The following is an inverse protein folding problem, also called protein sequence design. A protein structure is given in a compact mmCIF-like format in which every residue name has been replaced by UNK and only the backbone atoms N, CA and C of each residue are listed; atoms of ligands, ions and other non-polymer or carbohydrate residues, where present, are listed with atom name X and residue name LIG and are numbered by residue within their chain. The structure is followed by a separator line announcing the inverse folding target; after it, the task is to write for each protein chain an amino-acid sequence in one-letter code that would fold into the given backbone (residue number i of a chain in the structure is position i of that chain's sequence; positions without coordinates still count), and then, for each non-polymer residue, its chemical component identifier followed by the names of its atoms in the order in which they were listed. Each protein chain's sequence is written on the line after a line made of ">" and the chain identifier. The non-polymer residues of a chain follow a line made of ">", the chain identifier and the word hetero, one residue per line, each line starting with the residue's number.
data_IF_748874180249
#
_entry.id   IF_748874180249
#
_cell.length_a   1.000
_cell.length_b   1.000
_cell.length_c   1.000
_cell.angle_alpha   90.00
_cell.angle_beta   90.00
_cell.angle_gamma   90.00
#
_symmetry.space_group_name_H-M   'P 1'
#
loop_
_entity.id
_entity.type
_entity.pdbx_description
1 polymer ?
#
# COMPACT_ATOMS: atom_id res chain seq x y z
N UNK A 1 -31.62 10.68 5.39
CA UNK A 1 -31.54 11.39 5.06
C UNK A 1 -30.10 12.21 5.10
N UNK A 2 -29.05 11.92 4.21
CA UNK A 2 -27.76 12.61 4.08
C UNK A 2 -27.88 13.98 3.76
N UNK A 3 -26.57 14.84 4.81
CA UNK A 3 -26.78 16.20 4.54
C UNK A 3 -25.81 16.22 3.04
N UNK A 4 -26.15 16.85 2.30
CA UNK A 4 -26.26 17.75 1.04
C UNK A 4 -25.04 18.66 1.30
N UNK A 5 -23.57 17.88 0.67
CA UNK A 5 -22.58 19.43 0.91
C UNK A 5 -22.28 19.85 -0.14
N UNK A 6 -23.17 19.76 -1.18
CA UNK A 6 -22.97 20.10 -2.50
C UNK A 6 -23.30 21.97 -3.10
N UNK A 7 -24.51 22.17 -2.29
CA UNK A 7 -24.85 22.80 -1.98
C UNK A 7 -24.30 24.09 -1.19
N UNK A 8 -23.56 24.07 -0.45
CA UNK A 8 -22.30 24.82 0.51
C UNK A 8 -21.15 25.58 0.27
N UNK A 9 -21.26 26.72 -0.13
CA UNK A 9 -19.94 27.25 -0.71
C UNK A 9 -19.47 27.19 0.97
N UNK A 10 -18.11 26.62 0.37
CA UNK A 10 -16.96 26.03 1.71
C UNK A 10 -15.79 27.56 1.62
N UNK A 11 -15.56 27.80 2.69
CA UNK A 11 -14.47 28.71 2.89
C UNK A 11 -13.32 28.05 2.47
N UNK A 12 -12.96 26.86 3.58
CA UNK A 12 -11.84 26.00 3.30
C UNK A 12 -11.93 24.21 3.12
N UNK A 13 -11.72 23.82 2.61
CA UNK A 13 -11.64 22.48 2.79
C UNK A 13 -10.23 21.66 2.39
N UNK A 14 -9.87 20.83 3.82
CA UNK A 14 -8.71 20.34 4.19
C UNK A 14 -9.15 18.83 4.16
N UNK A 15 -8.36 18.27 3.15
CA UNK A 15 -8.22 16.56 2.98
C UNK A 15 -7.03 16.06 4.17
N UNK A 16 -7.60 15.45 5.35
CA UNK A 16 -6.65 14.44 5.67
C UNK A 16 -6.27 12.94 4.93
N UNK A 17 -5.05 12.48 5.14
CA UNK A 17 -4.89 11.29 4.45
C UNK A 17 -4.91 11.77 2.48
N UNK A 18 -4.64 12.48 2.21
CA UNK A 18 -5.10 13.16 0.72
C UNK A 18 -5.08 12.38 -0.18
N UNK A 19 -3.90 11.47 -0.01
CA UNK A 19 -3.58 10.18 -1.18
C UNK A 19 -4.79 9.45 -1.12
N UNK A 20 -6.15 9.51 -0.56
CA UNK A 20 -7.16 8.13 -0.93
C UNK A 20 -7.85 8.75 -1.79
N UNK A 21 -7.55 10.20 -2.02
CA UNK A 21 -8.45 11.00 -3.13
C UNK A 21 -7.64 10.11 -4.46
N UNK A 22 -7.12 9.33 -4.82
CA UNK A 22 -6.71 8.70 -6.24
C UNK A 22 -7.20 8.82 -7.43
N UNK A 23 -8.74 8.26 -7.38
CA UNK A 23 -9.27 7.99 -8.57
C UNK A 23 -10.31 8.87 -8.91
N UNK A 24 -10.50 10.06 -9.77
CA UNK A 24 -11.69 11.01 -10.17
C UNK A 24 -12.43 10.34 -10.41
N UNK A 25 -12.56 8.79 -10.86
CA UNK A 25 -14.69 8.18 -11.21
C UNK A 25 -14.70 7.33 -10.40
N UNK A 26 -13.99 7.64 -9.26
CA UNK A 26 -14.73 6.90 -7.88
C UNK A 26 -15.45 8.17 -7.27
N UNK A 27 -16.94 7.92 -7.00
CA UNK A 27 -17.88 8.65 -6.87
C UNK A 27 -17.63 9.58 -5.58
N UNK A 28 -16.55 8.64 -4.41
CA UNK A 28 -16.24 10.02 -3.49
C UNK A 28 -15.27 10.65 -4.11
N UNK A 29 -14.43 10.78 -4.75
CA UNK A 29 -13.60 11.46 -6.03
C UNK A 29 -14.11 12.58 -6.46
N UNK A 30 -15.21 12.04 -7.47
CA UNK A 30 -16.35 13.08 -8.44
C UNK A 30 -16.68 14.06 -7.39
N UNK A 31 -17.64 13.52 -5.98
CA UNK A 31 -18.01 14.43 -5.41
C UNK A 31 -17.39 15.41 -4.52
N UNK A 32 -16.09 14.79 -3.87
CA UNK A 32 -15.20 15.73 -3.35
C UNK A 32 -14.37 17.04 -4.33
N UNK A 33 -14.68 16.60 -5.31
CA UNK A 33 -14.01 17.60 -6.53
C UNK A 33 -15.06 18.43 -7.14
N UNK A 34 -16.19 18.30 -6.50
CA UNK A 34 -17.14 18.93 -7.14
C UNK A 34 -17.46 19.65 -6.08
N UNK A 35 -17.01 19.90 -4.62
CA UNK A 35 -17.69 20.68 -3.36
C UNK A 35 -17.19 21.90 -3.94
N UNK A 36 -17.79 23.25 -3.87
CA UNK A 36 -17.54 24.65 -4.27
C UNK A 36 -16.14 25.09 -3.17
N UNK A 37 -15.45 25.72 -3.34
CA UNK A 37 -14.52 26.08 -1.84
C UNK A 37 -13.88 27.09 -2.54
N UNK A 38 -13.54 28.65 -1.52
CA UNK A 38 -12.30 29.08 -1.48
C UNK A 38 -10.81 29.00 -1.43
N UNK A 39 -11.00 28.06 -0.72
CA UNK A 39 -9.31 27.59 0.04
C UNK A 39 -8.88 25.89 0.12
N UNK A 40 -8.26 25.05 -0.45
CA UNK A 40 -8.15 24.03 -0.34
C UNK A 40 -6.68 23.56 0.11
N UNK A 41 -6.49 22.14 0.86
CA UNK A 41 -5.58 21.78 1.58
C UNK A 41 -5.56 20.30 1.13
N UNK A 42 -4.63 20.08 0.98
CA UNK A 42 -4.62 18.76 1.33
C UNK A 42 -2.90 18.49 2.17
N UNK A 43 -3.15 17.43 3.14
CA UNK A 43 -2.24 16.90 4.42
C UNK A 43 -1.82 15.17 4.05
N UNK A 44 -0.62 14.82 3.51
CA UNK A 44 -0.94 13.74 3.47
C UNK A 44 0.86 13.46 3.25
N UNK A 45 1.31 12.24 4.02
CA UNK A 45 2.65 11.60 4.14
C UNK A 45 2.98 11.26 2.69
N UNK A 46 2.66 10.91 1.88
CA UNK A 46 2.90 10.22 0.79
C UNK A 46 1.83 10.28 -0.52
N UNK A 47 2.12 11.61 -0.97
CA UNK A 47 1.15 12.51 -2.14
C UNK A 47 1.57 11.62 -3.73
N UNK A 48 2.51 10.58 -3.76
CA UNK A 48 2.59 9.90 -5.29
C UNK A 48 2.46 7.92 -3.92
N UNK A 49 1.92 7.59 -4.48
CA UNK A 49 1.29 6.07 -3.99
C UNK A 49 1.74 4.97 -5.09
N UNK A 50 0.53 4.98 -6.23
CA UNK A 50 0.83 3.89 -7.08
C UNK A 50 1.10 4.48 -8.32
N UNK A 51 0.80 5.71 -8.61
CA UNK A 51 0.74 5.75 -9.82
C UNK A 51 1.00 7.60 -10.78
N UNK A 52 1.22 8.44 -11.20
CA UNK A 52 1.25 9.74 -11.65
C UNK A 52 -0.28 10.33 -11.29
N UNK A 53 -1.30 9.26 -11.39
CA UNK A 53 -2.78 9.75 -11.73
C UNK A 53 -3.18 10.25 -10.72
N UNK A 54 -2.62 9.43 -9.15
CA UNK A 54 -2.65 9.52 -7.66
C UNK A 54 -2.60 11.29 -8.07
N UNK A 55 -1.09 11.66 -7.93
CA UNK A 55 -0.85 13.29 -8.07
C UNK A 55 -2.16 13.99 -8.60
N UNK A 56 -2.24 14.17 -9.93
CA UNK A 56 -3.04 14.56 -10.80
C UNK A 56 -4.34 14.61 -9.90
N UNK A 57 -4.86 13.98 -9.14
CA UNK A 57 -6.40 14.09 -8.36
C UNK A 57 -6.04 14.86 -7.57
N UNK A 58 -4.83 14.65 -6.73
CA UNK A 58 -4.63 15.98 -5.64
C UNK A 58 -4.85 17.20 -5.93
N UNK A 59 -3.62 17.56 -7.83
CA UNK A 59 -3.70 19.09 -8.01
C UNK A 59 -5.37 19.05 -8.87
N UNK A 60 -6.21 18.80 -9.35
CA UNK A 60 -7.26 18.80 -9.88
C UNK A 60 -8.11 19.06 -8.03
N UNK A 61 -8.14 18.25 -7.07
CA UNK A 61 -8.34 18.99 -6.14
C UNK A 61 -7.93 20.42 -5.63
N UNK A 62 -6.26 20.48 -5.84
CA UNK A 62 -6.27 22.21 -5.26
C UNK A 62 -6.36 22.91 -6.11
N UNK A 63 -6.91 22.90 -7.61
CA UNK A 63 -7.47 23.63 -8.52
C UNK A 63 -6.22 24.43 -9.21
N UNK A 64 -5.01 23.94 -9.62
CA UNK A 64 -3.63 24.76 -10.42
C UNK A 64 -3.37 24.55 -11.48
N UNK A 65 -4.28 25.51 -12.23
CA UNK A 65 -3.98 25.69 -13.53
C UNK A 65 -2.99 25.82 -14.07
N UNK A 66 -2.34 25.35 -15.32
CA UNK A 66 -3.54 24.52 -16.09
C UNK A 66 -3.30 23.33 -16.37
N UNK A 67 -2.44 22.57 -14.87
CA UNK A 67 -2.37 21.06 -14.94
C UNK A 67 -3.49 20.68 -14.14
N UNK A 68 -4.75 21.23 -13.84
CA UNK A 68 -6.31 20.28 -13.64
C UNK A 68 -6.49 19.46 -15.31
N UNK A 69 -5.93 20.01 -16.20
CA UNK A 69 -6.67 20.08 -17.65
C UNK A 69 -5.45 18.20 -18.23
N UNK A 70 -6.26 17.65 -18.12
CA UNK A 70 -6.10 15.95 -18.73
C UNK A 70 -5.17 15.85 -19.39
N UNK A 71 -5.52 16.42 -20.83
CA UNK A 71 -4.20 16.73 -21.45
C UNK A 71 -3.22 17.48 -21.37
N UNK A 72 -3.27 17.94 -20.85
CA UNK A 72 -1.85 18.53 -20.21
C UNK A 72 -0.73 17.77 -19.65
N UNK A 73 -1.83 17.93 -18.22
CA UNK A 73 -1.27 16.26 -17.37
C UNK A 73 -0.65 15.29 -18.14
N UNK A 74 -1.52 15.02 -18.97
CA UNK A 74 -0.78 13.35 -20.03
C UNK A 74 0.74 14.13 -20.75
N UNK A 75 0.48 14.99 -21.39
CA UNK A 75 1.13 15.53 -22.18
C UNK A 75 2.62 15.99 -22.17
N UNK A 76 2.48 16.61 -20.79
CA UNK A 76 3.55 17.23 -20.36
C UNK A 76 3.86 16.42 -19.21
N UNK A 77 3.33 15.67 -18.31
CA UNK A 77 3.95 15.23 -17.15
C UNK A 77 3.92 13.96 -17.29
N UNK A 78 3.28 12.75 -17.73
CA UNK A 78 2.47 11.95 -17.35
C UNK A 78 3.33 10.77 -18.56
N UNK A 79 3.08 11.20 -19.28
CA UNK A 79 4.19 10.35 -20.73
C UNK A 79 5.51 11.18 -20.87
N UNK A 80 5.24 11.69 -20.56
CA UNK A 80 7.14 12.15 -20.43
C UNK A 80 7.96 11.52 -19.37
N UNK A 81 7.17 11.23 -18.36
CA UNK A 81 8.29 10.65 -17.01
C UNK A 81 7.97 9.42 -17.34
N UNK A 82 6.79 8.63 -17.93
CA UNK A 82 6.92 7.24 -18.08
C UNK A 82 7.98 7.19 -18.92
N UNK A 83 8.50 7.53 -19.72
CA UNK A 83 9.31 7.37 -20.45
C UNK A 83 11.04 7.66 -20.10
N UNK A 84 10.76 8.12 -19.02
CA UNK A 84 12.12 8.95 -18.00
C UNK A 84 12.81 10.12 -18.80
N UNK A 85 11.87 10.67 -19.49
CA UNK A 85 11.98 12.41 -20.53
C UNK A 85 12.78 13.03 -19.20
N UNK A 86 13.94 13.56 -18.96
CA UNK A 86 14.34 14.91 -17.93
C UNK A 86 13.29 16.01 -17.79
N UNK A 87 12.52 16.36 -19.26
CA UNK A 87 12.08 17.44 -18.72
C UNK A 87 10.88 17.57 -18.60
N UNK A 88 10.09 16.16 -18.25
CA UNK A 88 8.84 15.62 -17.51
C UNK A 88 9.27 16.00 -16.03
N UNK A 89 10.02 15.17 -15.65
CA UNK A 89 10.31 15.21 -14.09
C UNK A 89 10.92 16.65 -13.58
N UNK A 90 11.85 17.28 -14.54
CA UNK A 90 12.15 18.44 -14.08
C UNK A 90 10.96 20.01 -13.87
N UNK A 91 9.72 19.40 -15.25
CA UNK A 91 8.14 19.90 -14.64
C UNK A 91 7.76 19.85 -13.62
N UNK A 92 7.65 18.64 -13.60
CA UNK A 92 6.86 17.77 -11.81
C UNK A 92 7.67 18.60 -11.02
N UNK A 93 8.99 18.04 -10.61
CA UNK A 93 9.49 19.01 -9.70
C UNK A 93 9.50 20.11 -9.30
N UNK A 94 9.71 21.26 -10.28
CA UNK A 94 9.04 22.30 -10.38
C UNK A 94 7.56 22.64 -10.03
N UNK A 95 6.83 22.22 -10.30
CA UNK A 95 5.01 22.21 -9.60
C UNK A 95 5.24 21.90 -8.12
N UNK A 96 5.65 20.55 -7.76
CA UNK A 96 5.70 20.44 -6.43
C UNK A 96 7.02 20.89 -5.47
N UNK A 97 7.36 21.68 -6.00
CA UNK A 97 8.32 22.62 -4.93
C UNK A 97 7.61 23.96 -4.74
N UNK A 98 6.34 24.41 -5.98
CA UNK A 98 5.55 25.68 -5.67
C UNK A 98 4.35 25.15 -4.79
N UNK A 99 3.65 24.05 -5.21
CA UNK A 99 2.64 23.75 -4.33
C UNK A 99 2.61 23.10 -3.14
N UNK A 100 3.89 22.37 -2.63
CA UNK A 100 3.76 21.16 -1.52
C UNK A 100 4.90 21.82 -0.39
N UNK A 101 4.55 21.70 0.23
CA UNK A 101 5.70 21.75 1.50
C UNK A 101 5.94 20.41 2.16
N UNK A 102 6.95 19.89 1.99
CA UNK A 102 7.55 18.53 2.14
C UNK A 102 9.29 18.90 2.97
N UNK A 103 9.32 18.28 4.37
CA UNK A 103 10.56 18.41 4.69
C UNK A 103 10.61 16.85 5.46
N UNK A 104 11.57 16.44 5.65
CA UNK A 104 12.10 15.08 6.42
C UNK A 104 12.59 15.46 7.87
N UNK A 105 12.53 14.49 8.51
CA UNK A 105 12.79 14.43 9.85
C UNK A 105 13.81 14.68 10.01
N UNK A 106 14.87 14.35 9.50
CA UNK A 106 16.46 14.72 9.83
C UNK A 106 16.62 16.05 9.36
N UNK A 107 15.99 17.23 8.87
CA UNK A 107 16.12 18.11 8.49
C UNK A 107 16.24 19.40 10.00
N UNK A 108 15.10 18.59 10.66
CA UNK A 108 14.20 19.32 11.79
C UNK A 108 14.74 18.41 12.84
N UNK A 109 14.91 17.58 13.31
CA UNK A 109 15.22 17.18 14.85
C UNK A 109 16.46 15.55 14.49
N UNK A 110 17.06 15.90 15.43
CA UNK A 110 18.26 14.79 16.16
C UNK A 110 17.54 13.75 16.77
N UNK A 111 17.02 12.96 15.38
CA UNK A 111 16.52 11.52 16.05
C UNK A 111 17.94 10.80 15.50
N UNK A 112 18.01 9.83 16.91
CA UNK A 112 18.78 8.19 16.28
C UNK A 112 18.79 7.70 14.73
N UNK A 113 19.86 7.03 14.47
CA UNK A 113 19.49 6.26 12.73
C UNK A 113 18.16 5.43 13.19
N UNK A 114 17.63 5.06 12.08
CA UNK A 114 16.33 3.49 11.91
C UNK A 114 17.27 3.00 11.64
N UNK A 115 17.37 1.65 12.26
CA UNK A 115 17.79 0.50 11.72
C UNK A 115 16.88 0.02 10.89
N UNK A 116 16.75 -0.77 10.07
CA UNK A 116 16.01 -1.41 9.22
C UNK A 116 16.76 -2.87 8.84
N UNK A 117 16.36 -3.92 9.61
CA UNK A 117 17.04 -5.32 9.40
C UNK A 117 15.38 -6.66 8.77
N UNK A 118 16.46 -6.80 7.65
CA UNK A 118 15.46 -7.95 6.80
C UNK A 118 15.83 -9.54 7.69
N UNK A 119 15.33 -10.05 7.89
CA UNK A 119 15.28 -11.52 8.50
C UNK A 119 14.58 -12.33 7.53
N UNK A 120 15.41 -13.47 7.38
CA UNK A 120 15.07 -14.74 6.28
C UNK A 120 14.81 -15.52 6.77
N UNK A 121 13.33 -16.45 6.94
CA UNK A 121 13.32 -17.49 7.46
C UNK A 121 12.56 -18.37 6.79
N UNK A 122 13.34 -19.48 7.22
CA UNK A 122 12.87 -20.98 6.13
C UNK A 122 11.09 -21.44 6.94
N UNK A 123 10.52 -21.76 6.19
CA UNK A 123 9.26 -22.60 6.18
C UNK A 123 9.75 -24.14 6.92
N UNK A 124 8.94 -24.05 7.84
CA UNK A 124 8.96 -25.63 8.71
C UNK A 124 8.29 -26.79 7.60
N UNK A 125 9.20 -27.35 8.09
CA UNK A 125 8.23 -28.94 7.41
C UNK A 125 7.20 -28.94 8.64
N UNK A 126 6.15 -29.89 7.98
CA UNK A 126 5.76 -30.13 6.66
C UNK A 126 4.94 -29.24 5.91
N UNK A 127 4.93 -27.70 6.63
CA UNK A 127 4.34 -26.86 5.81
C UNK A 127 5.07 -26.38 4.44
N UNK A 128 6.30 -26.28 4.23
CA UNK A 128 7.07 -25.80 3.30
C UNK A 128 7.06 -27.12 2.31
N UNK A 129 6.69 -28.04 2.46
CA UNK A 129 6.32 -29.34 1.09
C UNK A 129 4.99 -28.68 0.64
N UNK A 130 4.06 -28.00 1.16
CA UNK A 130 2.79 -27.81 1.06
C UNK A 130 2.92 -26.74 -0.03
N UNK A 131 3.48 -25.32 0.97
CA UNK A 131 3.62 -24.58 0.02
C UNK A 131 4.88 -24.46 -1.56
N UNK A 132 5.80 -25.28 -1.24
CA UNK A 132 6.60 -25.54 -2.65
C UNK A 132 5.63 -26.39 -3.78
N UNK A 133 4.77 -27.55 -3.47
CA UNK A 133 3.94 -27.68 -3.95
C UNK A 133 2.75 -26.81 -4.73
N UNK A 134 2.20 -26.24 -4.16
CA UNK A 134 1.20 -24.59 -4.37
C UNK A 134 1.86 -23.65 -5.23
N UNK A 135 3.20 -23.74 -4.78
CA UNK A 135 4.40 -22.54 -5.91
C UNK A 135 4.83 -23.20 -7.09
N UNK A 136 4.88 -24.13 -6.92
CA UNK A 136 4.93 -25.16 -8.99
C UNK A 136 3.75 -25.11 -9.32
N UNK A 137 2.78 -25.16 -8.71
CA UNK A 137 1.03 -25.56 -9.32
C UNK A 137 0.95 -23.99 -10.02
N UNK A 138 1.23 -23.36 -8.95
CA UNK A 138 1.39 -21.49 -9.86
C UNK A 138 2.19 -21.14 -10.09
N UNK A 139 3.18 -21.75 -10.39
CA UNK A 139 4.13 -21.14 -11.63
C UNK A 139 3.64 -22.14 -12.45
N UNK A 140 3.44 -22.93 -12.78
CA UNK A 140 3.06 -23.58 -13.95
C UNK A 140 2.03 -23.73 -15.13
N UNK A 141 1.27 -22.85 -14.05
CA UNK A 141 -0.13 -22.23 -14.22
C UNK A 141 -0.34 -20.96 -14.63
N UNK A 142 0.27 -19.70 -14.03
CA UNK A 142 0.55 -18.62 -14.02
C UNK A 142 1.84 -17.88 -14.42
N UNK A 143 2.52 -18.61 -13.90
CA UNK A 143 4.22 -18.21 -14.07
C UNK A 143 4.68 -18.02 -15.48
N UNK A 144 6.60 -18.29 -15.52
CA UNK A 144 7.46 -18.09 -15.98
C UNK A 144 6.59 -19.90 -16.46
N UNK A 145 6.48 -20.60 -16.16
CA UNK A 145 6.70 -22.33 -16.44
C UNK A 145 5.09 -22.63 -17.29
N UNK A 146 4.41 -21.32 -17.54
CA UNK A 146 3.12 -21.32 -18.34
C UNK A 146 3.48 -21.93 -19.71
N UNK A 147 3.00 -23.11 -20.55
CA UNK A 147 2.67 -23.20 -21.87
C UNK A 147 1.50 -22.64 -22.30
N UNK A 148 1.98 -21.77 -23.57
CA UNK A 148 1.02 -21.12 -24.02
C UNK A 148 -0.27 -21.81 -24.45
N UNK A 149 -1.27 -20.89 -24.32
CA UNK A 149 -2.82 -21.66 -25.24
C UNK A 149 -3.91 -21.17 -24.54
N UNK A 150 -4.24 -20.53 -23.43
CA UNK A 150 -5.44 -19.95 -22.86
C UNK A 150 -5.21 -18.62 -22.41
N UNK A 151 -6.72 -17.67 -22.05
CA UNK A 151 -6.36 -17.03 -21.04
C UNK A 151 -6.43 -17.32 -19.87
N UNK A 152 -6.04 -16.29 -18.65
CA UNK A 152 -6.06 -17.09 -17.59
C UNK A 152 -7.23 -16.07 -16.83
N UNK A 153 -8.12 -16.65 -16.19
CA UNK A 153 -8.27 -16.09 -14.96
C UNK A 153 -7.96 -15.39 -13.66
N UNK A 154 -8.11 -14.07 -13.62
CA UNK A 154 -7.44 -12.91 -12.57
C UNK A 154 -7.80 -13.22 -11.20
N UNK A 155 -9.14 -14.01 -10.72
CA UNK A 155 -9.64 -14.20 -9.94
C UNK A 155 -8.92 -15.68 -9.48
N UNK A 156 -8.76 -16.30 -10.18
CA UNK A 156 -7.99 -18.03 -9.92
C UNK A 156 -6.14 -17.18 -9.30
N UNK A 157 -5.92 -16.58 -10.11
CA UNK A 157 -4.33 -16.05 -9.69
C UNK A 157 -4.48 -15.19 -8.41
N UNK A 158 -5.52 -14.68 -8.40
CA UNK A 158 -5.47 -13.29 -6.94
C UNK A 158 -5.47 -14.94 -5.80
N UNK A 159 -6.47 -15.59 -5.97
CA UNK A 159 -6.70 -16.18 -5.03
C UNK A 159 -5.48 -17.48 -4.76
N UNK A 160 -4.63 -18.01 -5.44
CA UNK A 160 -3.62 -18.78 -5.50
C UNK A 160 -2.54 -17.80 -4.83
N UNK A 161 -2.02 -16.85 -5.47
CA UNK A 161 -1.09 -16.11 -4.98
C UNK A 161 -1.62 -15.43 -3.18
N UNK A 162 -2.59 -15.22 -3.08
CA UNK A 162 -3.52 -15.06 -1.80
C UNK A 162 -2.85 -16.30 -0.83
N UNK A 163 -3.10 -17.52 -1.44
CA UNK A 163 -3.36 -18.54 -0.64
C UNK A 163 -1.62 -19.02 -0.17
N UNK A 164 -0.47 -19.00 -1.52
CA UNK A 164 0.56 -18.87 -0.71
C UNK A 164 1.13 -17.80 0.11
N UNK A 165 0.70 -16.38 -0.14
CA UNK A 165 0.81 -15.37 1.17
C UNK A 165 0.47 -16.20 2.51
N UNK A 166 -0.74 -16.46 2.55
CA UNK A 166 -1.61 -16.86 3.57
C UNK A 166 -0.25 -18.09 3.79
N UNK A 167 -0.31 -19.15 3.71
CA UNK A 167 1.27 -20.28 4.30
C UNK A 167 2.36 -19.59 4.36
N UNK A 168 2.69 -18.85 4.03
CA UNK A 168 3.93 -18.55 4.55
C UNK A 168 3.74 -17.01 5.69
N UNK A 169 2.62 -17.07 6.46
CA UNK A 169 2.32 -16.75 7.51
C UNK A 169 2.03 -17.72 8.74
N UNK A 170 0.92 -18.20 8.33
CA UNK A 170 0.47 -19.51 9.14
C UNK A 170 -0.60 -20.54 8.01
N UNK A 171 -0.31 -22.16 8.11
CA UNK A 171 -0.74 -22.99 7.74
C UNK A 171 -2.59 -22.18 7.71
N UNK A 172 -2.69 -22.44 9.12
CA UNK A 172 -4.43 -21.79 9.51
C UNK A 172 -5.08 -21.08 8.55
N UNK A 173 -4.28 -20.38 8.14
CA UNK A 173 -5.04 -19.01 7.39
C UNK A 173 -5.74 -19.53 6.19
N UNK A 174 -5.02 -20.41 5.49
CA UNK A 174 -5.60 -21.03 4.13
C UNK A 174 -6.89 -21.81 4.60
N UNK A 175 -7.38 -22.34 5.08
CA UNK A 175 -8.13 -23.16 5.31
C UNK A 175 -9.56 -21.77 5.52
N UNK A 176 -10.90 -22.15 4.72
CA UNK A 176 -11.84 -21.50 4.08
C UNK A 176 -13.07 -22.58 5.22
N UNK A 177 -13.54 -21.45 5.94
CA UNK A 177 -14.64 -22.31 6.73
C UNK A 177 -14.47 -22.47 8.45
N UNK A 178 -15.54 -23.35 9.08
CA UNK A 178 -14.84 -23.86 10.46
C UNK A 178 -13.92 -24.74 10.53
N UNK A 179 -12.62 -23.80 11.17
CA UNK A 179 -11.43 -24.87 10.60
C UNK A 179 -11.47 -26.53 11.41
N UNK A 180 -10.69 -27.34 10.56
CA UNK A 180 -11.25 -28.66 11.06
C UNK A 180 -9.70 -29.26 11.62
N UNK A 181 -8.71 -28.48 11.54
CA UNK A 181 -7.64 -28.46 12.40
C UNK A 181 -7.29 -28.11 13.36
N UNK A 182 -6.45 -28.51 14.37
CA UNK A 182 -6.20 -27.66 15.73
C UNK A 182 -4.85 -27.24 15.32
N UNK A 183 -4.35 -25.65 14.75
CA UNK A 183 -3.31 -24.91 14.63
C UNK A 183 -2.99 -24.58 16.22
N UNK A 184 -1.54 -24.79 15.80
CA UNK A 184 -0.92 -23.92 17.19
C UNK A 184 -0.06 -22.86 16.54
N UNK A 185 0.28 -21.67 17.16
CA UNK A 185 1.35 -20.82 17.20
C UNK A 185 2.84 -21.04 16.46
N UNK A 186 2.84 -21.89 17.27
CA UNK A 186 4.70 -22.35 16.88
C UNK A 186 4.89 -23.40 15.66
N UNK A 187 3.77 -23.45 14.61
CA UNK A 187 4.13 -24.19 13.09
C UNK A 187 4.19 -23.01 12.23
N UNK A 188 4.42 -21.42 12.41
CA UNK A 188 4.91 -20.49 11.89
C UNK A 188 5.90 -20.08 12.09
N UNK A 189 7.06 -20.26 10.96
CA UNK A 189 8.29 -19.66 11.19
C UNK A 189 8.60 -18.58 11.54
N UNK A 190 7.61 -17.39 11.28
CA UNK A 190 7.88 -16.06 11.88
C UNK A 190 7.24 -15.74 13.32
N UNK A 191 6.03 -16.35 13.80
CA UNK A 191 5.86 -16.33 14.96
C UNK A 191 6.70 -16.42 16.25
N UNK A 192 7.49 -18.04 16.03
CA UNK A 192 8.44 -18.55 16.41
C UNK A 192 9.24 -17.87 16.49
N UNK A 193 9.75 -17.10 15.62
CA UNK A 193 10.93 -15.89 15.67
C UNK A 193 10.84 -15.15 16.25
N UNK A 194 9.78 -14.60 16.11
CA UNK A 194 8.95 -13.27 16.93
C UNK A 194 9.29 -13.31 18.03
N UNK A 195 8.09 -14.34 18.99
CA UNK A 195 8.22 -14.79 20.32
C UNK A 195 9.74 -15.16 20.91
N UNK A 196 10.75 -15.56 20.19
CA UNK A 196 12.11 -15.67 20.58
C UNK A 196 12.76 -14.24 20.74
N UNK A 197 12.81 -13.44 19.85
CA UNK A 197 13.98 -12.21 20.25
C UNK A 197 13.10 -11.73 20.83
N UNK A 198 11.38 -11.63 21.18
CA UNK A 198 11.13 -10.16 22.55
C UNK A 198 10.89 -11.15 23.59
N UNK A 199 11.11 -12.81 23.59
CA UNK A 199 11.91 -13.01 25.37
C UNK A 199 13.48 -12.54 25.81
N UNK A 200 14.39 -12.27 24.42
CA UNK A 200 15.70 -12.33 24.21
C UNK A 200 15.41 -10.75 24.92
N UNK A 201 14.21 -9.81 23.96
CA UNK A 201 14.61 -8.88 24.65
C UNK A 201 13.64 -8.04 26.12
N UNK A 202 13.22 -9.01 26.58
CA UNK A 202 12.64 -8.52 27.54
C UNK A 202 13.58 -9.39 28.79
N UNK A 203 14.23 -10.30 28.62
CA UNK A 203 15.40 -10.84 29.46
C UNK A 203 16.61 -9.76 29.61
N UNK A 204 16.82 -8.82 28.36
CA UNK A 204 17.38 -7.58 28.97
C UNK A 204 16.94 -6.58 29.55
N UNK A 205 16.14 -6.41 30.29
CA UNK A 205 15.88 -5.57 31.14
C UNK A 205 15.37 -4.12 30.92
N UNK A 206 15.83 -4.26 29.35
CA UNK A 206 15.26 -2.68 28.82
C UNK A 206 13.97 -2.79 28.31
N UNK A 207 13.28 -1.72 28.82
CA UNK A 207 11.36 -1.32 29.04
C UNK A 207 11.38 -0.68 27.21
N UNK A 208 10.99 -1.67 26.75
CA UNK A 208 10.92 -1.56 24.86
C UNK A 208 9.33 -2.04 24.89
N UNK A 209 8.68 -0.89 23.85
CA UNK A 209 7.39 -1.23 23.04
C UNK A 209 7.91 -1.91 21.84
N UNK A 210 6.96 -3.23 21.60
CA UNK A 210 7.41 -3.27 20.56
C UNK A 210 5.72 -3.12 19.46
N UNK A 211 6.00 -2.71 18.51
CA UNK A 211 4.31 -2.68 17.43
C UNK A 211 4.56 -3.46 16.48
N UNK A 212 3.81 -4.20 16.19
CA UNK A 212 3.70 -5.80 15.11
C UNK A 212 2.64 -5.43 14.54
N UNK A 213 2.67 -5.15 12.52
CA UNK A 213 1.79 -4.92 11.90
C UNK A 213 1.59 -6.02 11.15
N UNK A 214 0.66 -6.38 10.77
CA UNK A 214 0.33 -7.78 10.14
C UNK A 214 -1.29 -7.31 8.81
N UNK A 215 -1.59 -8.08 8.11
CA UNK A 215 -1.99 -7.60 6.75
C UNK A 215 -3.42 -8.88 7.09
N UNK A 216 -3.14 -9.65 7.76
CA UNK A 216 -4.23 -10.56 8.15
C UNK A 216 -4.54 -10.72 9.57
N UNK A 217 -5.65 -10.09 9.84
CA UNK A 217 -6.41 -10.14 11.26
C UNK A 217 -6.60 -11.33 11.82
N UNK A 218 -6.44 -12.55 11.05
CA UNK A 218 -6.63 -13.82 12.24
C UNK A 218 -5.24 -14.55 12.50
N UNK A 219 -4.05 -14.00 11.88
CA UNK A 219 -2.74 -13.78 12.43
C UNK A 219 -2.23 -13.04 13.30
N UNK A 220 -2.92 -11.98 13.56
CA UNK A 220 -2.73 -11.32 15.18
C UNK A 220 -3.73 -12.26 16.22
N UNK A 221 -4.58 -12.59 16.00
CA UNK A 221 -5.61 -13.51 17.20
C UNK A 221 -4.74 -14.99 17.37
N UNK A 222 -3.95 -15.21 16.56
CA UNK A 222 -2.63 -16.82 17.06
C UNK A 222 -1.77 -16.46 18.05
#
# INVERSE_FOLDING_TARGET
>A
MGLDFSSIKWFRIVLDEAHYLKDPRTNRSSVILGLEAERRLCLTGTPLQNQLGDLHSLIKFIRIEPWTENSIWKNCIESPVEMCDPRGISTLQTIMNRISMRRLKTTILSLPEKIETIINLALKTPWNETYERNHKAFSDQFGKNRKGGQGWNSSSFFADIMDLRQLCNHPALTEKGIGTKKYSWNESSKIVHLVQDLKLFLASGAQFRAVIFSEFKRFLEM
#
